data_IF_779157077866
#
_entry.id   IF_779157077866
#
_cell.length_a   1.000
_cell.length_b   1.000
_cell.length_c   1.000
_cell.angle_alpha   90.00
_cell.angle_beta   90.00
_cell.angle_gamma   90.00
#
_symmetry.space_group_name_H-M   'P 1'
#
loop_
_entity.id
_entity.type
_entity.pdbx_description
1 polymer ?
#
# COMPACT_ATOMS: atom_id res chain seq x y z
N UNK A 1 -4.83 26.19 -3.46
CA UNK A 1 -6.30 26.32 -3.92
C UNK A 1 -6.89 25.18 -3.09
N UNK A 2 -7.52 25.48 -1.56
CA UNK A 2 -8.69 25.06 -1.31
C UNK A 2 -10.25 24.87 -1.72
N UNK A 3 -10.73 23.90 -2.12
CA UNK A 3 -12.10 23.65 -2.45
C UNK A 3 -13.19 23.14 -1.41
N UNK A 4 -14.14 22.96 -1.29
CA UNK A 4 -14.86 22.18 -0.70
C UNK A 4 -16.05 22.26 -2.08
N UNK A 5 -15.92 20.72 -1.97
CA UNK A 5 -17.36 20.11 -3.28
C UNK A 5 -18.53 21.49 -3.05
N UNK A 6 -18.43 22.17 -2.97
CA UNK A 6 -19.22 23.55 -3.42
C UNK A 6 -19.19 24.20 -3.83
N UNK A 7 -17.72 24.56 -4.87
CA UNK A 7 -17.22 25.18 -5.99
C UNK A 7 -17.48 24.74 -6.99
N UNK A 8 -18.61 24.38 -7.62
CA UNK A 8 -19.05 23.96 -9.15
C UNK A 8 -18.57 24.55 -10.53
N UNK A 9 -17.87 25.55 -9.98
CA UNK A 9 -16.56 26.17 -11.01
C UNK A 9 -15.56 25.26 -10.64
N UNK A 10 -15.18 24.54 -11.76
CA UNK A 10 -13.98 23.24 -11.81
C UNK A 10 -12.56 24.14 -12.23
N UNK A 11 -11.67 23.80 -10.91
CA UNK A 11 -10.24 24.24 -11.23
C UNK A 11 -10.13 23.12 -12.40
N UNK A 12 -10.13 23.97 -13.52
CA UNK A 12 -9.51 23.40 -14.48
C UNK A 12 -7.84 23.58 -14.93
N UNK A 13 -7.45 23.81 -13.93
CA UNK A 13 -5.30 23.53 -13.97
C UNK A 13 -4.95 22.58 -14.49
N UNK A 14 -4.48 22.54 -15.79
CA UNK A 14 -3.48 21.32 -16.48
C UNK A 14 -2.46 20.91 -15.63
N UNK A 15 -2.30 22.05 -14.68
CA UNK A 15 -0.50 22.13 -13.77
C UNK A 15 -0.69 21.36 -12.11
N UNK A 16 -2.21 20.92 -11.85
CA UNK A 16 -2.20 20.56 -10.73
C UNK A 16 -1.35 19.26 -10.64
N UNK A 17 -0.77 19.20 -9.39
CA UNK A 17 0.40 18.29 -8.53
C UNK A 17 -0.24 17.56 -7.80
N UNK A 18 -1.13 18.65 -7.02
CA UNK A 18 -1.11 17.61 -5.38
C UNK A 18 -3.04 17.76 -5.62
N UNK A 19 -3.67 16.75 -5.35
CA UNK A 19 -4.90 16.94 -4.48
C UNK A 19 -4.88 16.40 -3.61
N UNK A 20 -5.37 16.87 -2.03
CA UNK A 20 -5.59 16.43 -0.80
C UNK A 20 -6.82 16.53 -0.39
N UNK A 21 -7.75 15.64 0.19
CA UNK A 21 -8.65 15.18 0.69
C UNK A 21 -8.63 15.55 2.27
N UNK A 22 -9.28 16.94 3.14
CA UNK A 22 -8.76 16.47 4.58
C UNK A 22 -9.83 15.69 5.12
N UNK A 23 -10.75 14.31 4.90
CA UNK A 23 -10.94 13.42 5.23
C UNK A 23 -11.52 12.66 4.21
N UNK A 24 -12.07 11.83 4.23
CA UNK A 24 -12.08 10.40 3.82
C UNK A 24 -13.46 10.78 2.55
N UNK A 25 -13.01 10.91 1.46
CA UNK A 25 -14.46 10.93 0.53
C UNK A 25 -15.72 9.78 0.80
N UNK A 26 -17.34 10.13 0.28
CA UNK A 26 -17.99 9.42 0.34
C UNK A 26 -18.30 8.15 -0.37
N UNK A 27 -17.71 8.36 -1.55
CA UNK A 27 -17.97 7.47 -2.71
C UNK A 27 -16.74 7.24 -3.02
N UNK A 28 -16.43 5.86 -4.21
CA UNK A 28 -15.19 6.49 -4.64
C UNK A 28 -15.14 7.26 -6.00
N UNK A 29 -16.15 7.10 -6.58
CA UNK A 29 -16.53 7.87 -7.84
C UNK A 29 -16.17 9.22 -7.75
N UNK A 30 -16.82 10.00 -6.58
CA UNK A 30 -16.52 11.63 -6.35
C UNK A 30 -14.98 11.48 -6.07
N UNK A 31 -14.04 10.80 -5.27
CA UNK A 31 -12.91 10.53 -5.27
C UNK A 31 -12.12 10.34 -6.74
N UNK A 32 -12.68 9.53 -7.71
CA UNK A 32 -11.94 9.40 -8.92
C UNK A 32 -12.27 11.20 -9.62
N UNK A 33 -13.30 11.19 -10.00
CA UNK A 33 -14.04 12.68 -10.64
C UNK A 33 -12.61 13.95 -10.25
N UNK A 34 -12.75 13.94 -8.93
CA UNK A 34 -11.97 14.89 -8.25
C UNK A 34 -10.11 14.58 -7.94
N UNK A 35 -10.02 14.00 -8.26
CA UNK A 35 -8.53 12.94 -8.15
C UNK A 35 -8.12 13.10 -9.52
N UNK A 36 -8.91 12.97 -10.89
CA UNK A 36 -8.39 12.98 -12.22
C UNK A 36 -8.05 14.62 -12.61
N UNK A 37 -8.36 15.67 -11.89
CA UNK A 37 -8.37 16.90 -12.17
C UNK A 37 -6.33 17.16 -12.09
N UNK A 38 -5.60 16.38 -11.27
CA UNK A 38 -4.22 16.41 -11.12
C UNK A 38 -3.63 15.54 -13.01
N UNK A 39 -2.78 16.17 -12.89
CA UNK A 39 -1.45 15.28 -13.99
C UNK A 39 -2.21 15.82 -15.20
N UNK A 40 -3.07 16.65 -15.66
CA UNK A 40 -3.47 16.41 -17.27
C UNK A 40 -2.43 17.25 -18.31
N UNK A 41 -1.56 17.69 -18.18
CA UNK A 41 -0.14 18.42 -18.63
C UNK A 41 0.47 16.53 -18.72
N UNK A 42 0.29 15.84 -18.51
CA UNK A 42 0.70 14.28 -18.41
C UNK A 42 2.13 13.88 -17.31
N UNK A 43 2.70 14.80 -16.78
CA UNK A 43 3.05 15.18 -15.80
C UNK A 43 2.71 14.35 -14.28
N UNK A 44 3.52 13.30 -13.43
CA UNK A 44 3.33 13.17 -12.17
C UNK A 44 2.29 14.08 -11.68
N UNK A 45 1.29 13.71 -10.81
CA UNK A 45 1.03 14.31 -10.08
C UNK A 45 0.36 12.89 -9.07
N UNK A 46 -0.12 13.65 -7.14
CA UNK A 46 -0.10 12.56 -6.18
C UNK A 46 -1.65 13.10 -5.97
N UNK A 47 -2.24 11.87 -4.86
CA UNK A 47 -3.76 12.32 -4.59
C UNK A 47 -3.95 11.22 -3.18
N UNK A 48 -3.94 12.36 -2.32
CA UNK A 48 -3.92 12.04 -1.01
C UNK A 48 -5.10 11.91 0.07
N UNK A 49 -5.36 10.94 0.51
CA UNK A 49 -6.93 11.37 1.54
C UNK A 49 -5.89 11.20 2.83
N UNK A 50 -6.91 11.73 3.86
CA UNK A 50 -6.41 12.17 5.04
C UNK A 50 -6.96 11.83 5.64
N UNK A 51 -7.33 10.66 6.53
CA UNK A 51 -8.19 9.98 7.86
C UNK A 51 -8.22 11.18 9.30
N UNK A 52 -8.20 12.64 8.67
CA UNK A 52 -8.37 13.58 9.93
C UNK A 52 -9.51 13.20 10.43
N UNK A 53 -10.06 12.17 11.08
CA UNK A 53 -11.03 11.91 11.83
C UNK A 53 -12.37 12.92 11.80
N UNK A 54 -13.37 12.77 11.33
CA UNK A 54 -14.04 13.77 10.76
C UNK A 54 -15.27 13.96 12.01
N UNK A 55 -14.20 15.70 12.78
CA UNK A 55 -14.82 15.95 14.12
C UNK A 55 -15.59 16.78 13.34
N UNK A 56 -17.17 17.13 13.28
CA UNK A 56 -18.32 17.76 13.53
C UNK A 56 -18.93 18.36 12.28
N UNK A 57 -19.01 17.23 11.25
CA UNK A 57 -20.22 17.06 10.47
C UNK A 57 -21.16 16.40 11.33
N UNK A 58 -21.89 16.67 11.08
CA UNK A 58 -23.61 15.91 11.98
C UNK A 58 -23.97 16.18 13.21
N UNK A 59 -23.86 17.30 13.43
CA UNK A 59 -24.90 18.40 14.61
C UNK A 59 -25.88 18.61 14.38
N UNK A 60 -26.84 17.54 14.74
CA UNK A 60 -28.17 17.63 14.76
C UNK A 60 -29.00 16.45 14.06
N UNK A 61 -28.67 15.48 13.17
CA UNK A 61 -29.01 14.33 13.09
C UNK A 61 -29.28 13.50 14.05
N UNK A 62 -30.65 12.94 13.60
CA UNK A 62 -31.06 11.14 14.77
C UNK A 62 -29.60 10.11 14.37
N UNK A 63 -29.72 8.94 15.08
CA UNK A 63 -28.88 8.59 14.90
C UNK A 63 -28.79 7.23 13.80
N UNK A 64 -29.79 7.59 13.18
CA UNK A 64 -30.10 6.13 12.40
C UNK A 64 -29.87 6.89 11.01
N UNK A 65 -30.52 8.29 10.91
CA UNK A 65 -30.05 9.59 10.02
C UNK A 65 -28.63 9.44 9.71
N UNK A 66 -28.07 9.82 10.81
CA UNK A 66 -26.35 9.46 10.80
C UNK A 66 -25.92 8.20 9.93
N UNK A 67 -26.19 7.04 10.37
CA UNK A 67 -25.92 6.04 9.73
C UNK A 67 -26.22 5.62 8.09
N UNK A 68 -27.29 6.15 7.89
CA UNK A 68 -27.42 6.51 6.35
C UNK A 68 -26.63 7.34 5.43
N UNK A 69 -26.55 8.75 6.43
CA UNK A 69 -26.10 9.73 5.89
C UNK A 69 -24.72 9.61 5.82
N UNK A 70 -23.76 8.69 6.82
CA UNK A 70 -22.48 8.64 7.27
C UNK A 70 -21.86 7.36 6.31
N UNK A 71 -22.89 6.11 5.82
CA UNK A 71 -22.41 5.31 5.28
C UNK A 71 -21.23 5.40 4.25
N UNK A 72 -19.95 5.52 4.31
CA UNK A 72 -18.77 5.13 3.43
C UNK A 72 -19.49 4.30 2.40
N UNK A 73 -19.23 3.99 1.15
CA UNK A 73 -19.23 3.27 0.47
C UNK A 73 -17.93 2.09 0.43
N UNK A 74 -18.51 0.58 0.13
CA UNK A 74 -17.87 -0.45 0.28
C UNK A 74 -16.34 -0.16 -0.58
N UNK A 75 -16.34 0.09 -1.64
CA UNK A 75 -15.09 0.29 -2.45
C UNK A 75 -14.49 1.34 -1.80
N UNK A 76 -15.29 2.68 -1.64
CA UNK A 76 -14.12 3.60 -0.97
C UNK A 76 -13.09 2.79 0.44
N UNK A 77 -14.46 2.48 1.31
CA UNK A 77 -13.45 1.90 2.49
C UNK A 77 -12.47 0.90 2.58
N UNK A 78 -12.44 -0.14 1.28
CA UNK A 78 -11.87 -0.65 0.88
C UNK A 78 -10.00 0.20 0.49
N UNK A 79 -10.97 0.85 -0.50
CA UNK A 79 -9.52 2.05 -0.86
C UNK A 79 -8.67 2.61 -0.04
N UNK A 80 -9.10 3.21 1.12
CA UNK A 80 -8.47 3.64 2.43
C UNK A 80 -8.11 2.55 3.06
N UNK A 81 -8.49 1.48 3.56
CA UNK A 81 -8.13 0.27 4.05
C UNK A 81 -6.82 -0.03 3.37
N UNK A 82 -6.56 0.23 2.20
CA UNK A 82 -5.29 -0.24 1.53
C UNK A 82 -4.48 -1.83 1.50
N UNK A 83 -5.45 -2.92 1.98
CA UNK A 83 -5.21 -3.95 1.47
C UNK A 83 -5.61 -4.77 0.29
N UNK A 84 -5.58 -3.66 -0.65
CA UNK A 84 -5.55 -4.24 -2.18
C UNK A 84 -4.65 -2.76 -2.96
N UNK A 85 -3.70 -3.38 -4.17
CA UNK A 85 -3.50 -2.82 -4.74
C UNK A 85 -4.81 -1.17 -5.31
N UNK A 86 -4.81 -0.08 -5.08
CA UNK A 86 -5.25 1.19 -5.79
C UNK A 86 -5.82 1.02 -6.64
N UNK A 87 -5.25 0.65 -7.88
CA UNK A 87 -5.93 0.69 -9.32
C UNK A 87 -6.80 -0.64 -8.75
N UNK A 88 -6.72 -2.02 -8.05
CA UNK A 88 -7.30 -2.72 -8.23
C UNK A 88 -8.99 -2.64 -7.85
N UNK A 89 -8.90 -1.82 -6.97
CA UNK A 89 -10.46 -1.11 -6.33
C UNK A 89 -11.22 -0.07 -7.19
N UNK A 90 -10.45 0.81 -8.05
CA UNK A 90 -10.33 1.38 -8.80
C UNK A 90 -11.05 1.50 -10.24
N UNK A 91 -10.21 0.21 -10.87
CA UNK A 91 -10.43 -0.32 -12.37
C UNK A 91 -11.43 -1.75 -12.08
N UNK A 92 -12.03 -1.84 -10.68
CA UNK A 92 -13.30 -2.83 -10.12
C UNK A 92 -14.95 -2.28 -10.42
N UNK A 93 -14.69 -0.97 -9.13
CA UNK A 93 -15.57 0.02 -9.08
C UNK A 93 -15.66 0.91 -10.51
N UNK A 94 -14.73 1.51 -11.63
CA UNK A 94 -15.07 2.21 -12.82
C UNK A 94 -15.16 1.10 -14.19
N UNK A 95 -14.46 0.12 -13.93
CA UNK A 95 -14.93 -0.63 -15.32
C UNK A 95 -15.36 -1.66 -14.97
N UNK A 96 -15.51 -2.49 -14.06
CA UNK A 96 -15.94 -3.76 -13.84
C UNK A 96 -14.66 -4.92 -13.93
N UNK A 97 -13.39 -4.42 -14.03
CA UNK A 97 -12.67 -5.18 -14.49
C UNK A 97 -11.95 -5.73 -12.77
N UNK A 98 -12.51 -6.92 -12.86
CA UNK A 98 -12.25 -8.05 -11.03
C UNK A 98 -11.06 -8.94 -11.66
N UNK A 99 -9.85 -9.22 -12.85
CA UNK A 99 -9.02 -9.47 -13.38
C UNK A 99 -7.41 -9.06 -12.30
N UNK A 100 -7.64 -7.54 -12.39
CA UNK A 100 -6.61 -6.73 -11.89
C UNK A 100 -6.11 -7.06 -10.28
N UNK A 101 -4.80 -7.74 -10.32
CA UNK A 101 -4.40 -8.07 -8.94
C UNK A 101 -3.38 -6.87 -8.52
N UNK A 102 -3.20 -5.77 -9.53
CA UNK A 102 -1.76 -4.79 -8.95
C UNK A 102 -1.70 -3.63 -10.15
N UNK A 103 -0.72 -2.95 -9.90
CA UNK A 103 -0.27 -2.03 -10.89
C UNK A 103 0.44 -2.70 -11.88
N UNK A 104 0.14 -2.50 -12.91
CA UNK A 104 0.42 -2.89 -14.52
C UNK A 104 1.77 -2.23 -14.89
N UNK A 105 2.60 -3.02 -15.65
CA UNK A 105 3.99 -2.80 -16.26
C UNK A 105 3.95 -1.03 -16.86
N UNK A 106 4.72 -0.32 -16.72
CA UNK A 106 4.70 0.97 -17.20
C UNK A 106 3.86 1.63 -16.29
N UNK A 107 3.17 1.40 -15.36
CA UNK A 107 2.32 2.15 -14.16
C UNK A 107 2.95 2.87 -12.91
N UNK A 108 2.62 3.93 -12.56
CA UNK A 108 3.30 4.60 -11.45
C UNK A 108 2.94 3.52 -10.49
N UNK A 109 3.75 3.06 -9.29
CA UNK A 109 3.32 2.39 -8.48
C UNK A 109 2.69 2.82 -7.20
N UNK A 110 1.62 1.98 -6.94
CA UNK A 110 0.78 2.80 -6.04
C UNK A 110 1.59 2.66 -4.51
N UNK A 111 1.30 3.44 -3.10
CA UNK A 111 1.78 3.28 -2.06
C UNK A 111 1.53 1.49 -1.29
N UNK A 112 0.24 1.02 -1.92
CA UNK A 112 0.02 -0.44 -1.66
C UNK A 112 1.17 -1.54 -1.96
N UNK A 113 1.24 -1.53 -3.40
CA UNK A 113 1.72 -2.04 -4.38
C UNK A 113 3.55 -1.82 -3.79
N UNK A 114 4.30 -0.52 -3.40
CA UNK A 114 5.16 0.00 -3.11
C UNK A 114 5.66 -1.16 -1.68
N UNK A 115 4.53 -1.06 -0.55
CA UNK A 115 4.88 -1.76 0.22
C UNK A 115 5.03 -3.11 0.45
N UNK A 116 4.11 -4.01 -0.26
CA UNK A 116 4.32 -4.62 -0.58
C UNK A 116 5.72 -5.21 -1.59
N UNK A 117 6.21 -4.90 -2.02
CA UNK A 117 7.48 -4.82 -2.96
C UNK A 117 8.61 -5.05 -2.08
N UNK A 118 8.46 -3.60 -1.07
CA UNK A 118 9.23 -3.69 0.14
C UNK A 118 9.50 -5.05 0.84
N UNK A 119 8.53 -5.31 1.24
CA UNK A 119 8.14 -6.65 2.30
C UNK A 119 8.98 -7.75 1.49
N UNK A 120 8.52 -7.98 0.55
CA UNK A 120 9.07 -9.10 -0.33
C UNK A 120 10.75 -9.14 -0.16
N UNK A 121 11.58 -8.23 -0.68
CA UNK A 121 12.59 -7.48 -0.51
C UNK A 121 13.54 -7.48 0.35
N UNK A 122 12.48 -7.71 1.67
CA UNK A 122 13.14 -7.90 3.03
C UNK A 122 13.30 -9.55 3.45
N UNK A 123 11.86 -9.70 2.92
CA UNK A 123 11.88 -11.49 3.36
C UNK A 123 12.60 -12.46 2.75
N UNK A 124 13.31 -11.82 1.43
CA UNK A 124 14.08 -13.02 0.06
C UNK A 124 15.57 -12.31 1.14
N UNK A 125 15.91 -11.36 1.19
CA UNK A 125 17.03 -10.54 1.80
C UNK A 125 17.34 -11.83 3.64
N UNK A 126 16.14 -12.07 3.92
CA UNK A 126 16.20 -12.34 5.22
C UNK A 126 16.31 -14.51 5.13
N UNK A 127 15.77 -15.04 4.30
CA UNK A 127 15.82 -15.99 3.79
C UNK A 127 17.01 -16.52 3.15
N UNK A 128 17.80 -15.54 2.39
CA UNK A 128 19.11 -15.64 1.66
C UNK A 128 20.18 -15.30 2.75
N UNK A 129 19.74 -14.75 3.63
CA UNK A 129 20.87 -14.84 5.11
C UNK A 129 20.52 -15.75 5.78
N UNK A 130 19.67 -16.70 6.00
CA UNK A 130 19.85 -17.56 7.28
C UNK A 130 20.25 -19.18 6.24
N UNK A 131 19.66 -19.13 4.96
CA UNK A 131 20.56 -20.26 3.88
C UNK A 131 21.81 -20.38 4.60
N UNK A 132 22.75 -18.55 4.05
CA UNK A 132 24.05 -18.53 4.57
C UNK A 132 24.75 -19.20 5.57
N UNK A 133 23.81 -18.32 6.71
CA UNK A 133 24.18 -18.90 8.21
C UNK A 133 23.77 -20.62 8.47
N UNK A 134 23.20 -21.17 7.95
CA UNK A 134 22.92 -22.91 8.12
C UNK A 134 24.11 -23.06 7.29
N UNK A 135 24.43 -23.10 6.22
CA UNK A 135 25.71 -23.92 5.70
C UNK A 135 26.93 -23.41 6.59
N UNK A 136 27.27 -21.88 6.93
CA UNK A 136 28.20 -21.55 7.82
C UNK A 136 28.85 -22.75 8.80
N UNK A 137 27.48 -22.84 9.82
CA UNK A 137 27.12 -23.59 10.62
C UNK A 137 27.27 -24.68 10.48
N UNK A 138 26.60 -25.46 9.62
CA UNK A 138 27.30 -26.81 9.00
C UNK A 138 28.47 -27.01 9.02
N UNK A 139 29.59 -26.32 7.99
CA UNK A 139 30.71 -26.26 7.81
C UNK A 139 31.42 -26.32 9.23
N UNK A 140 31.10 -25.51 10.35
CA UNK A 140 31.65 -25.54 11.71
C UNK A 140 31.94 -26.89 12.54
N UNK A 141 30.40 -27.22 12.18
CA UNK A 141 30.55 -28.40 12.95
C UNK A 141 31.26 -29.74 12.30
N UNK A 142 31.16 -29.66 11.06
CA UNK A 142 32.01 -30.40 10.71
C UNK A 142 33.84 -30.35 11.05
N UNK A 143 34.15 -28.94 11.03
CA UNK A 143 35.37 -28.93 11.51
C UNK A 143 35.73 -29.06 13.09
N UNK A 144 34.91 -29.47 13.89
CA UNK A 144 34.99 -29.83 15.16
C UNK A 144 34.88 -31.19 15.03
N UNK A 145 34.18 -31.99 14.52
CA UNK A 145 34.41 -33.57 14.37
C UNK A 145 35.87 -33.67 14.13
N UNK A 146 36.46 -33.24 13.03
CA UNK A 146 37.62 -33.23 12.51
C UNK A 146 38.49 -33.30 13.58
N UNK A 147 38.97 -32.18 14.02
CA UNK A 147 39.30 -31.85 15.49
C UNK A 147 39.46 -32.83 16.42
N UNK A 148 38.56 -33.29 16.95
CA UNK A 148 38.17 -34.29 18.21
C UNK A 148 38.72 -35.96 17.71
N UNK A 149 37.99 -36.02 16.15
CA UNK A 149 38.51 -37.53 15.53
C UNK A 149 39.97 -37.61 15.53
N UNK A 150 40.94 -35.98 15.38
CA UNK A 150 42.02 -36.22 15.12
C UNK A 150 42.75 -36.36 16.56
N UNK A 151 42.54 -35.63 17.22
CA UNK A 151 42.61 -36.10 19.04
C UNK A 151 42.23 -37.37 19.30
N UNK A 152 41.47 -37.99 19.35
CA UNK A 152 41.02 -39.45 19.76
C UNK A 152 42.73 -40.45 19.04
N UNK A 153 42.84 -39.80 17.40
CA UNK A 153 43.52 -40.66 16.62
C UNK A 153 45.13 -40.77 17.47
N UNK A 154 45.72 -39.64 17.58
CA UNK A 154 46.74 -39.19 18.24
C UNK A 154 46.95 -40.05 19.76
N UNK A 155 45.88 -39.55 20.99
CA UNK A 155 45.66 -40.59 21.26
C UNK A 155 46.08 -41.83 21.52
N UNK A 156 45.53 -42.98 20.26
CA UNK A 156 45.58 -44.65 20.46
C UNK A 156 47.22 -44.40 19.42
N UNK A 157 48.10 -43.90 19.13
CA UNK A 157 49.16 -43.87 18.84
C UNK A 157 50.56 -43.65 19.59
N UNK A 158 49.89 -43.59 21.22
CA UNK A 158 50.90 -43.26 22.30
C UNK A 158 50.87 -44.62 22.79
#
# INVERSE_FOLDING_TARGET
ITAINALGLGVDDLNVRLVVYGGIPRQLDNFVQESGRGGRDGRKSESVVTDQGQQGQGQGLDEQEKQDEWAWDRDMIEFVEGKRCRREVLDREMDGNVDRVGCAEGEEVCDVCWEQQQQMTRNTGEAEAAEVEMEFGALSDIEEVIKETMVEWDYKKS
#
